data_IF_235496006853
#
_entry.id   IF_235496006853
#
_cell.length_a   1.000
_cell.length_b   1.000
_cell.length_c   1.000
_cell.angle_alpha   90.00
_cell.angle_beta   90.00
_cell.angle_gamma   90.00
#
_symmetry.space_group_name_H-M   'P 1'
#
loop_
_entity.id
_entity.type
_entity.pdbx_description
1 polymer ?
#
# COMPACT_ATOMS: atom_id res chain seq x y z
N UNK A 1 25.35 -0.01 -41.69
CA UNK A 1 23.96 -0.34 -41.29
C UNK A 1 23.55 0.39 -40.05
N UNK A 2 22.95 1.60 -40.56
CA UNK A 2 22.40 2.47 -39.34
C UNK A 2 21.14 1.95 -38.75
N UNK A 3 21.65 2.30 -37.14
CA UNK A 3 20.97 1.76 -35.72
C UNK A 3 20.28 2.87 -35.72
N UNK A 4 19.01 2.83 -36.50
CA UNK A 4 18.08 4.07 -36.12
C UNK A 4 17.73 4.30 -34.86
N UNK A 5 17.26 5.72 -34.52
CA UNK A 5 16.80 6.45 -33.21
C UNK A 5 16.17 5.27 -32.12
N UNK A 6 15.05 4.63 -32.45
CA UNK A 6 14.27 4.05 -32.07
C UNK A 6 14.92 2.34 -31.51
N UNK A 7 16.45 2.05 -31.45
CA UNK A 7 17.01 0.82 -31.56
C UNK A 7 17.92 1.04 -30.43
N UNK A 8 18.42 2.67 -30.23
CA UNK A 8 18.75 3.17 -29.14
C UNK A 8 18.44 2.94 -27.54
N UNK A 9 16.67 3.97 -27.44
CA UNK A 9 16.29 3.48 -26.48
C UNK A 9 15.14 2.03 -26.50
N UNK A 10 15.38 1.04 -26.95
CA UNK A 10 14.92 -0.51 -27.00
C UNK A 10 16.53 -1.02 -26.53
N UNK A 11 17.60 -0.85 -27.39
CA UNK A 11 18.58 -0.78 -26.25
C UNK A 11 18.41 -0.68 -24.69
N UNK A 12 18.66 0.83 -24.51
CA UNK A 12 18.39 1.30 -23.40
C UNK A 12 17.43 0.43 -22.29
N UNK A 13 15.95 0.26 -22.91
CA UNK A 13 15.11 -0.63 -22.08
C UNK A 13 15.47 -1.67 -21.48
N UNK A 14 16.01 -2.86 -22.83
CA UNK A 14 16.45 -3.86 -22.54
C UNK A 14 17.52 -4.40 -21.76
N UNK A 15 18.27 -3.45 -21.92
CA UNK A 15 19.29 -3.14 -20.52
C UNK A 15 19.05 -2.92 -18.93
N UNK A 16 18.06 -2.04 -18.91
CA UNK A 16 17.55 -1.25 -17.72
C UNK A 16 16.23 -2.62 -17.22
N UNK A 17 16.31 -3.34 -17.94
CA UNK A 17 14.65 -4.64 -17.44
C UNK A 17 15.71 -5.85 -17.57
N UNK A 18 15.90 -6.65 -19.03
CA UNK A 18 16.35 -7.75 -18.86
C UNK A 18 17.67 -8.08 -18.54
N UNK A 19 19.03 -7.01 -18.98
CA UNK A 19 20.11 -7.33 -18.55
C UNK A 19 20.86 -6.88 -17.13
N UNK A 20 19.88 -6.30 -16.21
CA UNK A 20 19.77 -5.91 -15.50
C UNK A 20 19.48 -6.73 -14.29
N UNK A 21 19.35 -7.37 -14.70
CA UNK A 21 18.60 -8.98 -13.53
C UNK A 21 19.63 -10.15 -13.76
N UNK A 22 20.00 -10.58 -12.80
CA UNK A 22 20.43 -11.70 -12.55
C UNK A 22 19.75 -12.93 -12.12
N UNK A 23 20.04 -14.09 -13.02
CA UNK A 23 18.83 -15.75 -12.35
C UNK A 23 18.83 -15.66 -11.30
N UNK A 24 19.46 -15.56 -10.19
CA UNK A 24 19.34 -15.26 -9.00
C UNK A 24 18.09 -13.90 -8.64
N UNK A 25 18.19 -12.89 -9.11
CA UNK A 25 17.61 -12.20 -8.91
C UNK A 25 16.30 -12.49 -9.09
N UNK A 26 16.16 -12.91 -10.50
CA UNK A 26 14.58 -13.18 -10.94
C UNK A 26 14.30 -14.20 -10.21
N UNK A 27 14.70 -15.13 -9.99
CA UNK A 27 14.13 -16.16 -8.40
C UNK A 27 14.00 -15.63 -7.26
N UNK A 28 14.34 -14.42 -7.08
CA UNK A 28 14.26 -14.21 -5.50
C UNK A 28 13.36 -13.03 -5.57
N UNK A 29 12.89 -12.54 -6.87
CA UNK A 29 11.87 -11.72 -7.50
C UNK A 29 10.36 -12.58 -7.76
N UNK A 30 10.62 -13.94 -8.49
CA UNK A 30 9.37 -14.48 -8.23
C UNK A 30 8.93 -15.01 -7.08
N UNK A 31 9.44 -15.58 -6.17
CA UNK A 31 9.92 -15.64 -4.68
C UNK A 31 8.73 -14.87 -3.88
N UNK A 32 8.98 -13.67 -4.12
CA UNK A 32 8.40 -12.03 -3.56
C UNK A 32 7.18 -11.79 -4.24
N UNK A 33 7.13 -12.36 -5.15
CA UNK A 33 5.71 -11.99 -5.65
C UNK A 33 4.36 -13.55 -5.69
N UNK A 34 4.93 -14.87 -5.79
CA UNK A 34 4.69 -15.65 -5.27
C UNK A 34 3.80 -15.11 -3.62
N UNK A 35 4.86 -15.01 -2.61
CA UNK A 35 4.55 -14.60 -1.59
C UNK A 35 3.50 -13.54 -1.17
N UNK A 36 3.60 -12.65 -2.21
CA UNK A 36 2.68 -11.20 -1.75
C UNK A 36 1.42 -11.67 -2.21
N UNK A 37 1.10 -12.69 -3.14
CA UNK A 37 0.27 -12.75 -3.90
C UNK A 37 -0.61 -14.06 -2.59
N UNK A 38 -0.11 -15.12 -2.21
CA UNK A 38 -0.29 -15.88 -1.52
C UNK A 38 -0.91 -15.18 0.03
N UNK A 39 -0.50 -14.49 0.29
CA UNK A 39 -1.07 -13.55 1.63
C UNK A 39 -2.33 -12.55 0.95
N UNK A 40 -1.92 -12.11 0.08
CA UNK A 40 -2.78 -11.35 -0.39
C UNK A 40 -4.65 -12.74 -0.70
N UNK A 41 -4.08 -13.72 -1.37
CA UNK A 41 -5.03 -14.60 -1.29
C UNK A 41 -6.00 -15.08 0.32
N UNK A 42 -5.27 -15.78 1.23
CA UNK A 42 -5.22 -15.79 2.54
C UNK A 42 -6.03 -14.63 3.00
N UNK A 43 -5.75 -13.35 2.43
CA UNK A 43 -6.79 -11.72 3.44
C UNK A 43 -7.91 -12.43 2.54
N UNK A 44 -7.99 -12.10 1.45
CA UNK A 44 -9.10 -12.63 0.57
C UNK A 44 -9.98 -13.36 0.92
N UNK A 45 -9.55 -14.61 1.63
CA UNK A 45 -10.38 -15.78 2.18
C UNK A 45 -11.10 -15.61 3.29
N UNK A 46 -10.52 -14.42 4.46
CA UNK A 46 -10.51 -14.19 5.04
C UNK A 46 -11.59 -12.88 5.71
N UNK A 47 -11.47 -12.41 4.29
CA UNK A 47 -11.88 -10.73 4.40
C UNK A 47 -13.66 -11.04 4.33
N UNK A 48 -13.92 -11.81 3.45
CA UNK A 48 -15.41 -11.90 3.16
C UNK A 48 -17.19 -11.82 4.13
N UNK A 49 -16.28 -12.44 4.85
CA UNK A 49 -17.68 -12.99 6.10
C UNK A 49 -16.82 -12.36 7.63
N UNK A 50 -15.92 -12.56 7.53
CA UNK A 50 -15.50 -12.58 9.12
C UNK A 50 -13.86 -11.20 9.47
N UNK A 51 -13.36 -11.26 8.71
CA UNK A 51 -11.89 -9.65 9.02
C UNK A 51 -12.66 -8.96 9.44
N UNK A 52 -13.30 -8.13 7.98
CA UNK A 52 -13.91 -6.70 8.62
C UNK A 52 -14.87 -6.48 9.77
N UNK A 53 -16.06 -7.41 9.49
CA UNK A 53 -16.68 -7.08 11.02
C UNK A 53 -16.00 -7.45 12.28
N UNK A 54 -15.43 -8.22 12.10
CA UNK A 54 -14.61 -8.61 13.67
C UNK A 54 -13.43 -7.04 14.51
N UNK A 55 -12.61 -6.57 12.88
CA UNK A 55 -11.98 -5.50 13.06
C UNK A 55 -12.72 -3.89 13.11
N UNK A 56 -13.64 -4.06 12.66
CA UNK A 56 -14.50 -3.13 13.07
C UNK A 56 -15.32 -3.19 14.37
N UNK A 57 -15.70 -4.08 15.08
CA UNK A 57 -15.96 -4.37 16.01
C UNK A 57 -15.31 -4.33 17.16
N UNK A 58 -14.27 -4.82 17.33
CA UNK A 58 -13.08 -4.71 18.13
C UNK A 58 -12.47 -3.25 18.15
N UNK A 59 -12.43 -2.13 17.19
CA UNK A 59 -12.08 -1.03 17.18
C UNK A 59 -13.49 -0.32 18.06
N UNK A 60 -14.67 -0.59 17.73
CA UNK A 60 -15.57 0.17 18.21
C UNK A 60 -15.30 -0.05 19.75
N UNK A 61 -15.14 -1.61 20.35
CA UNK A 61 -15.12 -1.44 21.50
C UNK A 61 -14.21 -0.98 22.63
N UNK A 62 -12.77 -1.26 21.74
CA UNK A 62 -11.51 -0.39 22.16
C UNK A 62 -11.78 1.03 22.46
N UNK A 63 -12.58 1.51 21.48
CA UNK A 63 -12.76 3.49 21.98
C UNK A 63 -13.64 3.58 23.01
N UNK A 64 -14.73 2.43 23.16
CA UNK A 64 -16.00 2.47 23.89
C UNK A 64 -14.76 2.64 25.25
N UNK A 65 -14.24 1.33 25.37
CA UNK A 65 -13.77 1.05 26.76
C UNK A 65 -12.79 2.19 27.07
N UNK A 66 -12.11 2.74 26.30
CA UNK A 66 -11.57 3.85 27.00
C UNK A 66 -12.36 5.20 26.85
N UNK A 67 -13.19 5.38 26.31
CA UNK A 67 -14.22 6.25 26.43
C UNK A 67 -14.96 6.30 27.65
N UNK A 68 -15.78 5.21 28.20
CA UNK A 68 -16.40 4.86 29.25
C UNK A 68 -15.40 4.58 30.69
N UNK A 69 -14.57 4.33 30.50
CA UNK A 69 -13.79 3.56 31.60
C UNK A 69 -12.63 4.62 31.64
N UNK A 70 -11.36 4.92 31.00
CA UNK A 70 -10.34 5.45 31.44
C UNK A 70 -10.12 6.78 31.14
N UNK A 71 -11.22 7.53 30.29
CA UNK A 71 -11.55 8.96 30.29
C UNK A 71 -12.65 9.50 31.33
N UNK A 72 -13.59 8.84 31.70
CA UNK A 72 -14.46 9.27 32.65
C UNK A 72 -13.72 9.02 33.94
N UNK A 73 -12.71 8.34 34.17
CA UNK A 73 -12.00 8.38 35.71
C UNK A 73 -11.23 9.59 35.44
N UNK A 74 -10.44 9.75 34.48
CA UNK A 74 -9.36 11.21 33.56
C UNK A 74 -10.61 12.68 33.71
N UNK A 75 -11.62 12.31 33.37
CA UNK A 75 -12.40 13.75 33.60
C UNK A 75 -12.81 14.17 34.72
N UNK A 76 -13.32 12.54 35.68
CA UNK A 76 -13.72 12.55 37.41
C UNK A 76 -12.18 13.60 38.08
N UNK A 77 -11.17 13.15 37.99
CA UNK A 77 -9.96 13.84 38.58
C UNK A 77 -9.76 15.14 37.89
N UNK A 78 -9.99 15.43 36.85
CA UNK A 78 -9.61 16.74 36.42
C UNK A 78 -10.88 17.71 37.22
N UNK A 79 -12.18 17.65 36.42
CA UNK A 79 -13.05 18.16 37.49
C UNK A 79 -13.10 18.53 39.07
N UNK A 80 -12.44 17.67 39.56
CA UNK A 80 -12.24 17.92 41.28
C UNK A 80 -11.38 18.86 41.27
N UNK A 81 -10.28 18.89 40.62
CA UNK A 81 -8.98 19.83 40.41
C UNK A 81 -9.05 20.60 39.69
N UNK A 82 -10.43 21.22 38.93
CA UNK A 82 -10.76 22.50 38.23
C UNK A 82 -9.60 22.77 37.27
N UNK A 83 -9.47 21.37 36.03
CA UNK A 83 -8.50 21.75 35.31
C UNK A 83 -8.97 21.53 34.32
N UNK A 84 -9.02 22.59 33.37
CA UNK A 84 -9.25 23.48 31.88
C UNK A 84 -9.52 22.01 31.16
N UNK A 85 -8.64 20.96 30.90
CA UNK A 85 -8.84 19.83 30.03
C UNK A 85 -9.97 18.79 30.46
N UNK A 86 -10.55 18.72 31.50
CA UNK A 86 -12.04 18.10 31.57
C UNK A 86 -13.32 18.60 30.82
N UNK A 87 -13.32 19.67 29.93
CA UNK A 87 -14.26 19.69 28.96
C UNK A 87 -14.03 19.12 28.04
N UNK A 88 -12.21 19.34 27.80
CA UNK A 88 -11.78 18.65 26.13
C UNK A 88 -12.16 17.44 26.03
N UNK A 89 -12.04 16.47 27.31
CA UNK A 89 -12.00 15.15 27.27
C UNK A 89 -13.58 14.71 27.60
N UNK A 90 -14.76 15.77 27.91
CA UNK A 90 -16.12 15.49 27.73
C UNK A 90 -16.06 15.27 26.54
N UNK A 91 -16.09 16.42 25.96
CA UNK A 91 -16.46 16.53 24.38
C UNK A 91 -16.11 15.12 23.58
N UNK A 92 -14.81 14.91 24.23
CA UNK A 92 -14.11 13.72 23.01
C UNK A 92 -14.88 12.20 23.27
N UNK A 93 -15.61 12.43 24.95
CA UNK A 93 -15.57 11.61 25.31
C UNK A 93 -16.99 10.81 24.65
N UNK A 94 -18.03 12.35 24.34
CA UNK A 94 -19.33 12.14 23.63
C UNK A 94 -19.31 11.80 22.35
N UNK A 95 -17.98 12.58 21.74
CA UNK A 95 -18.14 12.00 19.99
C UNK A 95 -17.45 10.37 20.19
N UNK A 96 -17.21 9.69 20.55
CA UNK A 96 -16.79 8.70 21.00
C UNK A 96 -17.85 7.62 20.89
N UNK A 97 -18.79 7.50 22.03
CA UNK A 97 -20.08 7.08 22.27
C UNK A 97 -21.23 7.11 21.85
N UNK A 98 -21.32 8.45 20.91
CA UNK A 98 -22.35 8.67 19.63
C UNK A 98 -22.61 7.62 19.19
N UNK A 99 -23.42 6.88 18.99
CA UNK A 99 -24.42 5.73 18.01
C UNK A 99 -24.02 6.43 16.32
N UNK A 100 -23.20 5.46 15.35
CA UNK A 100 -23.60 5.75 14.24
C UNK A 100 -24.65 5.38 13.99
N UNK A 101 -25.20 6.11 12.60
CA UNK A 101 -26.80 5.02 11.93
C UNK A 101 -25.98 4.32 11.07
N UNK A 102 -26.77 3.27 10.88
CA UNK A 102 -26.31 1.80 10.20
C UNK A 102 -25.95 1.60 8.99
N UNK A 103 -26.08 2.86 7.80
CA UNK A 103 -25.50 2.73 6.53
C UNK A 103 -23.99 2.89 7.07
N UNK A 104 -23.52 3.63 7.27
CA UNK A 104 -22.09 4.24 7.56
C UNK A 104 -20.82 4.16 8.43
N UNK A 105 -21.21 2.60 9.08
CA UNK A 105 -20.82 2.22 10.53
C UNK A 105 -19.20 2.12 10.34
N UNK A 106 -18.84 1.89 9.05
CA UNK A 106 -17.09 1.94 9.07
C UNK A 106 -16.06 3.36 8.50
N UNK A 107 -16.85 4.34 7.87
CA UNK A 107 -15.60 4.87 7.66
C UNK A 107 -16.32 6.05 9.27
N UNK A 108 -17.43 5.94 9.63
CA UNK A 108 -17.41 6.69 10.57
C UNK A 108 -16.57 6.33 11.84
N UNK A 109 -16.44 5.20 12.15
CA UNK A 109 -15.30 4.40 12.89
C UNK A 109 -14.04 5.21 12.36
N UNK A 110 -13.76 4.99 11.63
CA UNK A 110 -12.55 5.65 10.99
C UNK A 110 -12.34 7.06 11.53
N UNK A 111 -13.26 8.16 11.32
CA UNK A 111 -13.10 9.85 11.42
C UNK A 111 -13.06 9.63 13.21
N UNK A 112 -13.75 8.99 13.88
CA UNK A 112 -13.57 8.77 15.22
C UNK A 112 -12.52 8.72 15.78
N UNK A 113 -11.74 7.84 15.12
CA UNK A 113 -10.57 7.07 15.62
C UNK A 113 -9.66 8.18 15.26
N UNK A 114 -9.39 8.96 13.95
CA UNK A 114 -8.99 10.11 13.51
C UNK A 114 -8.82 11.18 14.36
N UNK A 115 -9.94 11.22 15.01
CA UNK A 115 -10.33 12.79 15.69
C UNK A 115 -9.75 12.08 17.11
N UNK A 116 -9.73 10.95 17.90
CA UNK A 116 -9.20 10.43 18.92
C UNK A 116 -7.67 10.45 18.92
N UNK A 117 -7.05 10.31 17.99
CA UNK A 117 -5.65 10.10 17.55
C UNK A 117 -5.37 11.89 17.52
N UNK A 118 -5.81 12.34 16.95
CA UNK A 118 -5.54 14.26 16.52
C UNK A 118 -5.69 14.97 18.18
N UNK A 119 -6.76 14.63 18.54
CA UNK A 119 -7.35 14.77 19.87
C UNK A 119 -5.83 14.43 21.06
N UNK A 120 -5.76 13.32 21.09
CA UNK A 120 -4.65 13.09 21.96
C UNK A 120 -3.39 12.92 22.04
N UNK A 121 -2.97 13.12 21.06
CA UNK A 121 -1.99 13.81 20.00
C UNK A 121 -1.17 15.00 20.87
N UNK A 122 -2.58 16.18 20.59
CA UNK A 122 -2.18 17.34 20.79
C UNK A 122 -2.14 17.25 22.46
N UNK A 123 -2.91 16.54 23.53
CA UNK A 123 -2.66 16.16 24.60
C UNK A 123 -1.00 16.11 25.14
N UNK A 124 -0.74 15.25 24.16
CA UNK A 124 0.99 14.27 24.53
C UNK A 124 1.84 15.36 23.91
N UNK A 125 1.65 16.30 23.14
CA UNK A 125 3.32 16.99 22.37
C UNK A 125 3.52 17.74 23.63
N UNK A 126 3.45 18.08 25.36
CA UNK A 126 4.05 18.67 25.59
C UNK A 126 5.12 17.73 26.49
N UNK A 127 4.73 16.42 26.48
CA UNK A 127 5.83 15.10 27.72
C UNK A 127 6.78 15.39 27.08
N UNK A 128 7.55 15.91 26.00
CA UNK A 128 8.76 15.68 25.14
C UNK A 128 9.62 17.10 25.64
N UNK A 129 9.70 18.14 25.98
CA UNK A 129 10.46 19.06 26.39
C UNK A 129 10.94 20.43 25.42
N UNK A 130 9.55 19.95 24.60
CA UNK A 130 9.86 20.96 23.38
C UNK A 130 9.05 22.36 23.57
N UNK A 131 9.47 23.57 23.43
CA UNK A 131 8.92 24.58 23.33
C UNK A 131 7.46 24.76 23.15
N UNK A 132 6.60 25.10 23.96
CA UNK A 132 5.01 24.93 23.59
C UNK A 132 4.40 26.17 23.02
N UNK A 133 4.29 25.80 22.12
CA UNK A 133 3.36 26.54 20.48
C UNK A 133 1.94 25.82 20.10
N UNK A 134 1.45 25.10 21.13
CA UNK A 134 0.31 24.23 20.50
C UNK A 134 -0.47 24.55 21.76
N UNK A 135 -1.68 25.13 21.44
CA UNK A 135 -2.92 25.78 22.28
C UNK A 135 -3.67 24.73 23.10
N UNK A 136 -3.02 23.51 22.79
CA UNK A 136 -3.53 22.13 23.77
C UNK A 136 -2.18 21.39 24.47
N UNK A 137 -1.84 22.07 24.41
CA UNK A 137 -0.40 21.26 25.13
C UNK A 137 -0.92 21.73 26.76
N UNK A 138 -1.01 20.48 27.24
CA UNK A 138 -1.61 20.17 28.90
C UNK A 138 -1.13 18.98 29.36
N UNK A 139 -0.35 18.39 28.74
CA UNK A 139 0.54 17.27 29.61
C UNK A 139 1.18 17.28 31.13
N UNK A 140 0.60 18.70 31.62
CA UNK A 140 0.56 18.98 32.96
C UNK A 140 -0.45 18.96 33.62
N UNK A 141 -1.53 18.88 33.09
CA UNK A 141 -3.38 18.48 33.71
C UNK A 141 -3.23 16.98 34.00
N UNK A 142 -2.16 16.24 33.55
CA UNK A 142 -2.19 14.83 33.59
C UNK A 142 -1.46 14.15 34.60
N UNK A 143 -2.05 13.14 35.25
CA UNK A 143 -1.35 12.20 36.24
C UNK A 143 0.05 11.49 34.85
N UNK A 144 1.44 11.15 35.31
CA UNK A 144 2.06 9.93 34.39
C UNK A 144 0.87 9.16 34.12
N UNK A 145 0.28 8.45 35.17
CA UNK A 145 -0.54 6.90 34.79
C UNK A 145 -1.12 7.51 33.43
N UNK A 146 -1.64 8.59 34.12
CA UNK A 146 -2.88 8.96 33.11
C UNK A 146 -2.65 9.30 31.53
N UNK A 147 -0.96 9.78 31.50
CA UNK A 147 0.36 10.03 30.33
C UNK A 147 -0.08 9.20 29.47
N UNK A 148 0.47 7.88 30.15
CA UNK A 148 0.40 6.17 29.72
C UNK A 148 -0.94 5.77 29.14
N UNK A 149 -1.96 6.00 29.53
CA UNK A 149 -2.81 5.15 29.06
C UNK A 149 -3.54 6.18 27.97
N UNK A 150 -3.13 7.71 27.86
CA UNK A 150 -3.85 8.34 26.64
C UNK A 150 -2.29 8.22 25.64
N UNK A 151 -1.40 7.92 25.86
CA UNK A 151 -0.19 7.39 24.57
C UNK A 151 -0.55 5.63 24.20
N UNK A 152 -1.30 4.92 25.31
CA UNK A 152 -1.37 3.86 24.79
C UNK A 152 -3.00 3.84 23.74
N UNK A 153 -3.81 4.64 24.18
CA UNK A 153 -4.98 4.87 23.48
C UNK A 153 -4.50 5.49 22.74
N UNK A 154 -3.66 6.67 22.12
CA UNK A 154 -3.36 6.56 20.54
C UNK A 154 -2.60 5.75 19.71
N UNK A 155 -1.66 5.08 20.31
CA UNK A 155 -1.14 3.68 19.62
C UNK A 155 -2.19 2.80 19.06
N UNK A 156 -3.36 2.75 20.01
CA UNK A 156 -3.97 1.30 19.45
C UNK A 156 -5.07 2.17 18.69
N UNK A 157 -5.49 3.31 18.86
CA UNK A 157 -6.61 4.09 17.70
C UNK A 157 -5.84 4.26 16.46
N UNK A 158 -4.26 4.61 16.32
CA UNK A 158 -3.35 4.54 14.97
C UNK A 158 -3.66 2.61 14.51
N UNK A 159 -3.20 1.94 15.08
CA UNK A 159 -3.49 0.93 14.41
C UNK A 159 -4.48 0.07 14.29
N UNK A 160 -5.48 0.16 14.92
CA UNK A 160 -6.93 0.04 14.14
C UNK A 160 -6.97 1.04 13.05
N UNK A 161 -6.92 1.97 13.13
CA UNK A 161 -7.01 3.17 11.81
C UNK A 161 -6.05 2.61 10.45
N UNK A 162 -5.26 1.77 10.82
CA UNK A 162 -4.30 1.44 9.72
C UNK A 162 -4.67 0.37 9.27
N UNK A 163 -5.34 -0.71 10.30
CA UNK A 163 -5.75 -2.08 9.98
C UNK A 163 -7.02 -2.03 8.91
N UNK A 164 -8.32 -1.23 9.78
CA UNK A 164 -9.44 -1.02 8.73
C UNK A 164 -9.13 -0.32 7.09
N UNK A 165 -8.09 0.71 7.55
CA UNK A 165 -7.62 1.48 5.82
C UNK A 165 -6.68 0.53 4.86
N UNK A 166 -5.75 -0.14 5.81
CA UNK A 166 -5.07 -1.54 4.48
C UNK A 166 -6.26 -2.66 4.41
N UNK A 167 -7.15 -2.36 5.27
CA UNK A 167 -8.39 -3.61 4.41
C UNK A 167 -8.93 -3.19 3.26
N UNK A 168 -9.39 -1.32 3.32
CA UNK A 168 -9.70 -1.14 2.51
C UNK A 168 -9.04 -0.93 0.72
N UNK A 169 -8.06 -0.69 1.03
CA UNK A 169 -6.71 -0.86 0.07
C UNK A 169 -5.68 -2.05 -0.58
N UNK A 170 -6.61 -3.16 0.54
CA UNK A 170 -5.66 -4.42 0.16
C UNK A 170 -4.97 -4.49 -0.98
N UNK A 171 -6.19 -4.72 -2.44
CA UNK A 171 -5.83 -4.78 -3.58
C UNK A 171 -4.89 -4.05 -4.08
N UNK A 172 -4.77 -2.48 -3.90
CA UNK A 172 -3.81 -1.82 -4.51
C UNK A 172 -2.46 -1.79 -3.64
N UNK A 173 -2.40 -2.31 -2.24
CA UNK A 173 -1.10 -2.98 -1.78
C UNK A 173 -0.84 -3.98 -2.23
N UNK A 174 -1.69 -5.11 -3.54
CA UNK A 174 -0.80 -6.17 -3.82
C UNK A 174 -0.79 -5.79 -5.35
N UNK A 175 -0.95 -4.55 -5.92
CA UNK A 175 -0.86 -4.32 -6.85
C UNK A 175 0.45 -4.62 -7.60
N UNK A 176 0.58 -4.88 -8.89
CA UNK A 176 1.92 -5.33 -9.97
C UNK A 176 2.10 -4.76 -11.06
N UNK A 177 1.21 -4.12 -11.25
CA UNK A 177 0.29 -3.85 -12.53
C UNK A 177 1.54 -2.66 -13.22
N UNK A 178 1.93 -2.26 -12.20
CA UNK A 178 3.33 -1.42 -13.00
C UNK A 178 4.46 -1.73 -13.56
N UNK A 179 4.49 -3.34 -13.19
CA UNK A 179 5.54 -4.19 -14.22
C UNK A 179 5.78 -4.07 -15.33
N UNK A 180 4.58 -3.98 -16.09
CA UNK A 180 4.08 -4.07 -17.16
C UNK A 180 4.25 -2.36 -17.85
N UNK A 181 3.94 -1.68 -17.09
CA UNK A 181 4.05 -0.24 -18.27
C UNK A 181 4.95 0.35 -18.23
N UNK A 182 5.20 0.98 -19.31
CA UNK A 182 6.07 1.39 -19.95
C UNK A 182 6.28 2.43 -20.88
N UNK A 183 4.88 3.17 -20.70
CA UNK A 183 5.05 4.62 -21.46
C UNK A 183 5.65 5.60 -21.61
N UNK A 184 6.36 5.79 -20.55
CA UNK A 184 7.92 6.53 -20.08
C UNK A 184 8.92 6.46 -21.14
N UNK A 185 9.13 5.12 -20.78
CA UNK A 185 9.87 4.71 -21.98
C UNK A 185 9.62 4.84 -23.49
N UNK A 186 8.64 4.35 -23.75
CA UNK A 186 8.52 4.73 -24.95
C UNK A 186 7.99 6.26 -25.45
N UNK A 187 8.12 7.06 -24.07
CA UNK A 187 8.16 8.58 -24.58
C UNK A 187 9.50 8.89 -24.77
N UNK A 188 10.27 8.76 -23.97
CA UNK A 188 11.53 8.55 -24.25
C UNK A 188 12.34 8.27 -25.67
N UNK A 189 12.07 7.08 -25.91
CA UNK A 189 12.13 6.68 -27.34
C UNK A 189 11.57 7.31 -28.27
N UNK A 190 9.93 7.95 -28.24
CA UNK A 190 10.08 8.90 -29.49
C UNK A 190 10.67 10.17 -29.46
N UNK A 191 10.75 10.59 -28.32
CA UNK A 191 11.89 12.20 -28.49
C UNK A 191 13.23 11.82 -28.78
N UNK A 192 13.91 10.63 -28.79
CA UNK A 192 15.07 10.74 -30.07
C UNK A 192 15.15 11.34 -30.85
N UNK A 193 16.20 12.08 -31.28
CA UNK A 193 16.22 12.71 -32.41
C UNK A 193 16.96 11.54 -33.26
N UNK A 194 16.32 11.61 -34.66
CA UNK A 194 17.07 10.16 -35.94
C UNK A 194 18.44 11.03 -35.81
N UNK A 195 19.31 10.08 -35.26
CA UNK A 195 20.50 10.34 -35.63
C UNK A 195 21.39 9.61 -36.59
N UNK A 196 20.70 10.14 -37.88
CA UNK A 196 21.47 9.92 -39.18
C UNK A 196 20.91 9.56 -40.33
N UNK A 197 20.20 10.65 -40.83
CA UNK A 197 19.73 11.27 -41.92
C UNK A 197 20.14 12.80 -42.04
N UNK A 198 20.76 13.31 -42.47
CA UNK A 198 21.48 14.50 -43.21
C UNK A 198 19.72 14.69 -43.96
N UNK A 199 18.74 15.55 -43.76
CA UNK A 199 17.61 16.22 -44.30
C UNK A 199 17.68 17.19 -44.90
N UNK A 200 18.53 16.90 -46.55
CA UNK A 200 18.17 17.67 -47.79
C UNK A 200 16.88 18.47 -47.77
N UNK A 201 16.53 19.40 -47.61
CA UNK A 201 15.04 20.30 -47.45
C UNK A 201 14.68 20.19 -49.37
N UNK A 202 13.88 19.26 -48.43
CA UNK A 202 12.31 18.60 -49.82
C UNK A 202 11.49 17.72 -49.68
N UNK A 203 10.67 17.75 -48.89
CA UNK A 203 9.58 16.63 -49.24
C UNK A 203 8.75 16.84 -47.94
N UNK A 204 7.56 17.80 -48.59
CA UNK A 204 6.47 18.10 -47.86
C UNK A 204 5.76 16.95 -47.26
N UNK A 205 5.83 15.97 -47.05
CA UNK A 205 4.58 14.64 -47.23
C UNK A 205 5.30 14.01 -45.77
N UNK A 206 5.39 14.93 -44.60
CA UNK A 206 5.73 14.30 -43.42
C UNK A 206 4.89 14.10 -42.34
N UNK A 207 3.65 13.79 -42.69
CA UNK A 207 2.30 13.60 -42.31
C UNK A 207 2.23 12.33 -42.41
N UNK A 208 2.93 11.63 -41.52
CA UNK A 208 2.90 10.38 -40.18
C UNK A 208 3.82 10.03 -40.02
N UNK A 209 3.69 10.81 -38.31
CA UNK A 209 4.70 10.31 -37.33
C UNK A 209 3.95 9.22 -36.69
N UNK A 210 3.68 7.76 -37.38
CA UNK A 210 2.98 6.50 -36.97
C UNK A 210 4.12 5.98 -35.96
N UNK A 211 4.10 5.12 -35.21
CA UNK A 211 4.09 4.36 -33.70
C UNK A 211 5.31 4.55 -33.33
N UNK A 212 5.81 4.60 -32.39
CA UNK A 212 6.81 3.77 -31.72
C UNK A 212 5.86 1.96 -31.18
N UNK A 213 5.80 1.60 -32.53
CA UNK A 213 5.22 0.53 -32.27
C UNK A 213 5.78 -0.19 -30.50
N UNK A 214 5.22 -0.40 -30.07
CA UNK A 214 5.51 -0.93 -28.60
C UNK A 214 6.87 -2.19 -28.36
N UNK A 215 7.65 -1.66 -27.22
CA UNK A 215 8.38 -2.74 -27.34
C UNK A 215 7.96 -4.58 -27.28
N UNK A 216 9.09 -5.26 -28.04
CA UNK A 216 8.45 -6.57 -27.70
C UNK A 216 8.81 -7.32 -26.40
N UNK A 217 7.84 -8.29 -26.63
CA UNK A 217 7.42 -8.89 -25.65
C UNK A 217 8.36 -9.84 -24.61
N UNK A 218 10.01 -9.92 -25.15
CA UNK A 218 10.89 -10.17 -24.08
C UNK A 218 11.50 -9.47 -23.74
N UNK A 219 10.69 -8.18 -23.73
CA UNK A 219 11.31 -6.91 -22.87
C UNK A 219 10.31 -6.56 -21.97
N UNK A 220 9.44 -7.28 -21.66
CA UNK A 220 8.69 -7.42 -20.50
C UNK A 220 9.14 -7.89 -19.52
N UNK A 221 8.81 -7.17 -18.00
CA UNK A 221 9.70 -7.45 -17.08
C UNK A 221 8.83 -9.08 -16.50
N UNK A 222 7.44 -8.77 -16.76
CA UNK A 222 6.14 -10.26 -16.35
C UNK A 222 6.86 -11.36 -17.81
N UNK A 223 7.55 -11.33 -18.70
CA UNK A 223 7.61 -12.30 -19.67
C UNK A 223 9.05 -12.80 -19.13
N UNK A 224 10.05 -11.66 -18.64
CA UNK A 224 11.48 -12.54 -18.40
C UNK A 224 11.11 -13.38 -17.25
N UNK A 225 10.41 -12.89 -15.99
CA UNK A 225 10.08 -13.92 -14.94
C UNK A 225 9.71 -15.10 -15.19
N UNK A 226 8.59 -15.13 -16.40
CA UNK A 226 8.03 -16.18 -16.77
C UNK A 226 8.61 -17.28 -17.66
N UNK A 227 9.67 -16.70 -18.23
CA UNK A 227 10.89 -17.37 -19.11
C UNK A 227 12.02 -17.77 -18.01
N UNK A 228 11.82 -17.28 -17.28
CA UNK A 228 12.84 -17.87 -16.10
C UNK A 228 12.18 -18.78 -15.30
N UNK A 229 11.18 -18.97 -15.02
CA UNK A 229 10.19 -20.03 -14.35
C UNK A 229 9.88 -21.17 -15.10
N UNK A 230 9.87 -20.91 -16.49
CA UNK A 230 9.69 -22.06 -17.21
C UNK A 230 11.49 -22.83 -17.68
N UNK A 231 11.69 -22.48 -17.67
CA UNK A 231 13.79 -22.62 -17.74
C UNK A 231 13.85 -23.70 -16.85
N UNK A 232 13.56 -22.87 -15.40
CA UNK A 232 13.73 -23.69 -14.34
C UNK A 232 12.87 -25.13 -13.77
N UNK A 233 11.78 -24.76 -14.70
CA UNK A 233 10.69 -26.12 -14.47
C UNK A 233 11.30 -26.98 -15.30
N UNK A 234 11.52 -27.15 -16.67
CA UNK A 234 12.20 -27.72 -17.80
C UNK A 234 13.63 -28.27 -17.06
N UNK A 235 14.83 -27.70 -16.04
CA UNK A 235 15.85 -28.30 -15.90
C UNK A 235 15.08 -29.27 -14.39
N UNK A 236 13.96 -28.76 -13.45
CA UNK A 236 13.62 -29.38 -12.88
C UNK A 236 13.27 -30.95 -13.38
N UNK A 237 12.82 -31.30 -14.61
CA UNK A 237 12.06 -32.11 -15.17
C UNK A 237 10.93 -31.97 -15.16
N UNK A 238 10.11 -30.65 -15.21
CA UNK A 238 8.40 -30.58 -15.22
C UNK A 238 8.21 -30.37 -16.67
N UNK A 239 7.66 -31.00 -17.64
CA UNK A 239 7.22 -30.87 -18.89
C UNK A 239 5.88 -30.57 -19.14
N UNK A 240 5.63 -28.82 -19.41
CA UNK A 240 4.36 -27.99 -19.27
C UNK A 240 3.53 -28.60 -20.31
N UNK A 241 1.99 -28.45 -20.30
CA UNK A 241 1.53 -28.66 -21.50
C UNK A 241 0.90 -26.93 -21.98
N UNK A 242 0.91 -26.93 -23.08
CA UNK A 242 0.76 -25.43 -23.62
C UNK A 242 0.07 -24.56 -23.25
N UNK A 243 -1.24 -24.86 -22.19
CA UNK A 243 -1.72 -23.92 -21.65
C UNK A 243 -1.22 -23.43 -19.94
N UNK A 244 -0.46 -24.29 -19.59
CA UNK A 244 -0.20 -23.62 -18.04
C UNK A 244 0.73 -22.91 -18.01
N UNK A 245 1.81 -22.42 -18.93
CA UNK A 245 2.62 -21.65 -18.80
C UNK A 245 2.33 -19.98 -18.41
N UNK A 246 1.20 -19.72 -18.82
CA UNK A 246 0.62 -18.36 -18.12
C UNK A 246 0.03 -18.61 -17.00
N UNK A 247 -0.29 -19.68 -16.69
CA UNK A 247 -0.93 -19.90 -15.00
C UNK A 247 -0.31 -20.25 -13.87
N UNK A 248 1.40 -20.60 -14.48
CA UNK A 248 2.18 -20.83 -13.98
C UNK A 248 3.06 -19.68 -13.15
N UNK A 249 2.77 -19.09 -14.66
CA UNK A 249 3.31 -17.34 -13.79
C UNK A 249 2.52 -16.47 -13.71
N UNK A 250 1.51 -16.21 -13.47
CA UNK A 250 0.33 -16.00 -13.13
C UNK A 250 -0.14 -16.61 -11.74
N UNK A 251 0.67 -17.31 -10.67
CA UNK A 251 0.28 -18.17 -9.41
C UNK A 251 -0.20 -19.38 -9.39
N UNK A 252 0.25 -20.16 -10.56
CA UNK A 252 -0.26 -21.74 -9.94
C UNK A 252 1.12 -22.48 -9.93
N UNK A 253 2.00 -21.94 -9.13
CA UNK A 253 3.07 -22.91 -8.51
C UNK A 253 2.59 -22.36 -7.35
N UNK A 254 2.47 -23.41 -6.37
CA UNK A 254 2.36 -23.86 -4.93
C UNK A 254 1.14 -23.73 -4.31
N UNK A 255 0.11 -24.28 -4.77
CA UNK A 255 -1.41 -24.33 -4.28
C UNK A 255 -1.51 -25.36 -4.78
N UNK A 256 -1.61 -26.74 -4.34
CA UNK A 256 -3.01 -27.88 -4.59
C UNK A 256 -2.62 -29.27 -5.46
N UNK A 257 -2.02 -30.36 -4.11
CA UNK A 257 -2.08 -31.68 -4.93
C UNK A 257 -2.60 -31.63 -5.95
N UNK A 258 -2.44 -32.67 -6.99
CA UNK A 258 -3.64 -33.92 -7.80
C UNK A 258 -3.10 -35.34 -7.08
N UNK A 259 -3.33 -35.57 -6.23
CA UNK A 259 -3.53 -37.29 -6.44
C UNK A 259 -4.27 -37.70 -7.55
N UNK A 260 -3.08 -38.85 -8.13
CA UNK A 260 -3.84 -39.39 -9.45
C UNK A 260 -4.78 -39.87 -9.73
#
# INVERSE_FOLDING_TARGET
AGVGAGAGAAMRYERAVRASHSAADRAALLDAIDALKAVDAEMAARDASLAAPALLALAKSSMRSFAMDTMAHMIKSATKHQRPVAKTLNSLREAMTASPEPTTAAGYVVDRLHVLRAAVGEMLVGAGGAPAKSLFNRSADFSTTSLKELAAAERAARAHQLALSAYEIRAELSDLSHLWLREAHLEMAALEPASGTSTSLSDPDRGSRSHAPQFPATLSLPWILAEHALAEATAAGWVPGCGGVLDAAAGARLGGGFVV
#
